data_IF_429807893440
#
_entry.id   IF_429807893440
#
_cell.length_a   1.000
_cell.length_b   1.000
_cell.length_c   1.000
_cell.angle_alpha   90.00
_cell.angle_beta   90.00
_cell.angle_gamma   90.00
#
_symmetry.space_group_name_H-M   'P 1'
#
loop_
_entity.id
_entity.type
_entity.pdbx_description
1 polymer ?
#
# COMPACT_ATOMS: atom_id res chain seq x y z
N UNK A 1 -13.57 15.82 -5.90
CA UNK A 1 -13.27 14.85 -6.89
C UNK A 1 -12.12 13.73 -5.59
N UNK A 2 -13.06 12.81 -5.81
CA UNK A 2 -12.18 12.32 -4.30
C UNK A 2 -11.55 11.35 -4.96
N UNK A 3 -10.12 11.13 -4.95
CA UNK A 3 -9.56 10.05 -6.28
C UNK A 3 -8.93 8.48 -5.07
N UNK A 4 -10.15 7.74 -5.60
CA UNK A 4 -9.43 6.65 -4.92
C UNK A 4 -8.45 6.33 -5.97
N UNK A 5 -7.26 5.81 -4.84
CA UNK A 5 -6.04 5.64 -5.42
C UNK A 5 -6.33 3.49 -5.05
N UNK A 6 -6.27 3.60 -6.38
CA UNK A 6 -6.61 1.35 -6.36
C UNK A 6 -5.59 0.93 -5.75
N UNK A 7 -5.33 0.55 -4.34
CA UNK A 7 -4.32 -0.53 -3.80
C UNK A 7 -4.96 -1.72 -4.17
N UNK A 8 -4.74 -2.70 -5.81
CA UNK A 8 -4.86 -4.02 -5.67
C UNK A 8 -4.15 -4.58 -5.28
N UNK A 9 -4.12 -5.74 -4.57
CA UNK A 9 -3.46 -6.51 -4.01
C UNK A 9 -3.65 -7.91 -5.55
N UNK A 10 -2.38 -7.26 -6.15
CA UNK A 10 -1.88 -8.64 -7.30
C UNK A 10 -1.40 -9.76 -6.87
N UNK A 11 -1.92 -10.40 -6.41
CA UNK A 11 -1.02 -11.69 -6.57
C UNK A 11 -0.54 -12.14 -7.87
N UNK A 12 0.34 -11.82 -8.37
CA UNK A 12 1.10 -13.05 -9.49
C UNK A 12 1.28 -14.38 -9.36
N UNK A 13 0.07 -14.77 -10.07
CA UNK A 13 0.79 -16.82 -9.92
C UNK A 13 1.77 -16.60 -11.01
N UNK A 14 2.82 -17.33 -10.19
CA UNK A 14 4.33 -18.15 -11.31
C UNK A 14 4.99 -16.81 -11.40
N UNK A 15 6.21 -16.26 -10.25
CA UNK A 15 6.99 -15.03 -10.88
C UNK A 15 8.33 -15.39 -10.04
N UNK A 16 9.24 -15.76 -9.96
CA UNK A 16 10.46 -16.15 -9.61
C UNK A 16 10.39 -15.72 -7.75
N UNK A 17 10.52 -16.76 -6.95
CA UNK A 17 10.24 -16.26 -5.41
C UNK A 17 11.27 -14.95 -4.95
N UNK A 18 11.99 -14.59 -5.71
CA UNK A 18 13.33 -13.24 -5.49
C UNK A 18 12.72 -12.25 -5.75
N UNK A 19 11.62 -11.98 -6.84
CA UNK A 19 10.95 -10.98 -7.10
C UNK A 19 10.42 -9.77 -6.29
N UNK A 20 9.52 -10.63 -5.66
CA UNK A 20 8.50 -9.81 -5.24
C UNK A 20 8.51 -9.96 -3.17
N UNK A 21 9.53 -10.13 -2.13
CA UNK A 21 10.12 -10.16 -1.07
C UNK A 21 9.87 -8.60 -0.24
N UNK A 22 9.77 -7.51 -1.26
CA UNK A 22 9.77 -6.21 -0.31
C UNK A 22 8.44 -5.74 -0.77
N UNK A 23 7.85 -5.62 0.49
CA UNK A 23 6.67 -4.10 0.61
C UNK A 23 7.29 -2.63 -0.08
N UNK A 24 6.96 -2.08 -0.62
CA UNK A 24 7.63 -0.58 -1.04
C UNK A 24 6.36 0.63 -0.65
N UNK A 25 6.75 1.64 -0.38
CA UNK A 25 5.98 2.57 0.16
C UNK A 25 6.24 4.14 -0.37
N UNK A 26 5.17 4.99 -0.97
CA UNK A 26 6.07 6.30 -1.21
C UNK A 26 5.92 7.20 0.25
N UNK A 27 6.69 8.13 0.26
CA UNK A 27 7.04 8.48 1.69
C UNK A 27 5.87 9.94 1.31
N UNK A 28 4.89 9.91 1.04
CA UNK A 28 3.84 10.70 0.48
C UNK A 28 2.47 9.71 1.75
N UNK A 29 2.88 8.34 1.74
CA UNK A 29 2.26 7.80 2.49
C UNK A 29 2.12 8.19 4.06
N UNK A 30 3.39 8.69 4.09
CA UNK A 30 3.53 8.40 5.79
C UNK A 30 2.81 10.29 6.15
N UNK A 31 2.21 11.11 5.22
CA UNK A 31 2.23 12.24 6.05
C UNK A 31 0.89 12.51 6.21
N UNK A 32 -0.21 11.03 6.09
CA UNK A 32 -1.67 11.12 6.25
C UNK A 32 -1.67 10.61 7.45
N UNK A 33 -2.50 11.08 8.26
CA UNK A 33 -3.11 10.00 9.58
C UNK A 33 -3.42 8.60 9.28
N UNK A 34 -4.41 8.04 8.33
CA UNK A 34 -5.28 7.03 8.11
C UNK A 34 -4.90 6.60 6.65
N UNK A 35 -4.73 5.51 6.77
CA UNK A 35 -5.05 4.92 5.54
C UNK A 35 -5.86 3.37 4.92
N UNK A 36 -6.67 3.28 3.78
CA UNK A 36 -7.45 2.44 3.48
C UNK A 36 -7.21 1.52 2.68
N UNK A 37 -7.56 0.37 3.15
CA UNK A 37 -6.99 -0.62 1.69
C UNK A 37 -7.96 -2.23 1.71
N UNK A 38 -8.51 -2.49 0.57
CA UNK A 38 -9.59 -3.76 0.36
C UNK A 38 -9.14 -4.79 1.71
N UNK A 39 -10.12 -4.89 2.29
CA UNK A 39 -10.12 -5.81 3.01
C UNK A 39 -10.64 -7.27 2.58
N UNK A 40 -9.84 -7.42 1.40
CA UNK A 40 -9.69 -8.77 0.66
C UNK A 40 -10.73 -8.85 -0.30
N UNK A 41 -11.62 -8.13 0.14
CA UNK A 41 -13.14 -7.81 -0.72
C UNK A 41 -13.27 -6.24 -1.93
N UNK A 42 -13.10 -6.16 -2.72
CA UNK A 42 -13.39 -4.96 -3.16
C UNK A 42 -14.43 -3.93 -3.03
N UNK A 43 -15.61 -4.17 -2.00
CA UNK A 43 -16.49 -3.80 -1.49
C UNK A 43 -16.73 -3.49 -0.17
N UNK A 44 -14.91 -3.55 0.50
CA UNK A 44 -15.24 -3.52 1.75
C UNK A 44 -13.70 -2.72 1.75
N UNK A 45 -13.50 -1.55 2.61
CA UNK A 45 -12.68 -0.74 3.21
C UNK A 45 -12.01 -1.13 4.41
N UNK A 46 -10.84 -1.43 4.77
CA UNK A 46 -10.15 -1.10 6.49
C UNK A 46 -9.20 -0.20 6.28
N UNK A 47 -9.72 0.77 7.55
CA UNK A 47 -9.16 1.74 7.51
C UNK A 47 -7.55 1.78 8.88
N UNK A 48 -6.89 1.90 8.42
CA UNK A 48 -5.55 1.72 9.64
C UNK A 48 -5.13 2.94 9.95
N UNK A 49 -5.27 3.55 11.03
CA UNK A 49 -3.76 4.87 11.29
C UNK A 49 -2.67 4.23 10.76
N UNK A 50 -1.65 5.39 10.10
CA UNK A 50 -0.38 5.14 9.54
C UNK A 50 0.49 4.16 9.92
N UNK A 51 0.55 5.02 11.68
CA UNK A 51 1.91 4.48 12.46
C UNK A 51 1.24 2.64 12.44
N UNK A 52 0.06 2.51 12.64
CA UNK A 52 -0.55 1.00 13.06
C UNK A 52 -0.46 -0.17 11.41
N UNK A 53 -0.06 0.68 10.45
CA UNK A 53 0.06 0.15 9.03
C UNK A 53 1.97 -0.10 9.33
N UNK A 54 2.60 0.87 9.34
CA UNK A 54 3.77 1.40 9.08
C UNK A 54 4.32 -0.32 10.30
N UNK A 55 4.07 -0.15 11.37
CA UNK A 55 4.99 -0.98 12.55
C UNK A 55 5.02 -2.16 11.57
N UNK A 56 3.70 -2.92 11.78
CA UNK A 56 3.69 -4.43 11.30
C UNK A 56 4.55 -4.81 9.67
N UNK A 57 4.16 -4.15 8.84
CA UNK A 57 4.42 -3.39 7.24
C UNK A 57 5.53 -3.69 6.91
N UNK A 58 6.38 -2.60 8.05
CA UNK A 58 8.03 -2.20 7.80
C UNK A 58 8.27 -2.42 6.32
N UNK A 59 7.49 -1.40 5.17
CA UNK A 59 8.30 -1.05 4.31
C UNK A 59 9.20 -0.41 3.51
N UNK A 60 9.59 -0.50 2.86
CA UNK A 60 10.61 0.09 2.81
C UNK A 60 10.82 1.46 1.79
N UNK A 61 11.41 2.45 2.02
CA UNK A 61 9.99 3.82 1.92
C UNK A 61 11.19 4.09 0.86
N UNK A 62 10.69 4.08 -0.42
CA UNK A 62 10.97 4.78 -1.67
C UNK A 62 10.09 6.01 -2.45
N UNK A 63 10.67 7.13 -3.17
CA UNK A 63 9.75 7.63 -3.75
C UNK A 63 9.18 6.88 -5.10
N UNK A 64 8.34 6.77 -5.56
CA UNK A 64 7.83 5.52 -6.25
C UNK A 64 6.30 6.25 -7.43
N UNK A 65 6.09 7.53 -6.86
CA UNK A 65 5.00 8.31 -7.76
C UNK A 65 5.46 9.33 -8.68
N UNK A 66 5.40 9.53 -9.64
CA UNK A 66 5.44 10.69 -10.21
C UNK A 66 4.88 12.05 -9.62
N UNK A 67 5.43 13.23 -10.11
CA UNK A 67 4.87 14.57 -9.18
C UNK A 67 3.63 14.55 -9.97
N UNK A 68 2.44 15.09 -9.58
CA UNK A 68 1.14 15.44 -10.51
C UNK A 68 1.25 16.51 -11.39
#
# INVERSE_FOLDING_TARGET
>A
MSGEVNSGIAAPDSLDEGLYERLVADPALLRVPELFFNAARLDRSIALATDDYVKPAAPRIAPIITAP
#
